data_IF_872662474989
#
_entry.id   IF_872662474989
#
_cell.length_a   1.000
_cell.length_b   1.000
_cell.length_c   1.000
_cell.angle_alpha   90.00
_cell.angle_beta   90.00
_cell.angle_gamma   90.00
#
_symmetry.space_group_name_H-M   'P 1'
#
loop_
_entity.id
_entity.type
_entity.pdbx_description
1 polymer ?
#
# COMPACT_ATOMS: atom_id res chain seq x y z
N UNK A 1 -14.35 8.34 14.37
CA UNK A 1 -14.31 7.76 12.73
C UNK A 1 -14.35 6.28 12.87
N UNK A 2 -15.94 5.70 12.46
CA UNK A 2 -16.11 4.43 13.01
C UNK A 2 -15.08 3.46 11.99
N UNK A 3 -14.75 2.15 12.27
CA UNK A 3 -13.75 1.49 11.67
C UNK A 3 -14.53 0.84 10.04
N UNK A 4 -15.03 1.31 9.36
CA UNK A 4 -15.93 1.01 8.22
C UNK A 4 -15.51 2.28 7.45
N UNK A 5 -15.81 3.30 8.09
CA UNK A 5 -15.26 4.82 7.26
C UNK A 5 -13.96 4.69 7.16
N UNK A 6 -12.96 4.47 8.19
CA UNK A 6 -11.68 4.03 8.24
C UNK A 6 -11.19 3.32 6.85
N UNK A 7 -11.64 1.87 7.02
CA UNK A 7 -11.42 1.48 5.63
C UNK A 7 -11.78 1.80 4.41
N UNK A 8 -12.88 2.24 4.27
CA UNK A 8 -13.59 2.93 3.10
C UNK A 8 -12.75 3.83 2.30
N UNK A 9 -12.08 4.58 3.46
CA UNK A 9 -11.29 6.01 3.24
C UNK A 9 -10.12 5.30 2.30
N UNK A 10 -9.60 3.94 2.81
CA UNK A 10 -8.02 3.46 2.53
C UNK A 10 -8.48 2.93 1.34
N UNK A 11 -9.78 2.36 1.24
CA UNK A 11 -9.95 1.55 -0.14
C UNK A 11 -10.14 2.79 -1.53
N UNK A 12 -10.38 3.65 -0.92
CA UNK A 12 -10.87 5.03 -2.12
C UNK A 12 -9.03 6.05 -2.43
N UNK A 13 -8.65 5.94 -1.10
CA UNK A 13 -6.67 6.64 -1.63
C UNK A 13 -6.20 5.40 -2.47
N UNK A 14 -6.59 4.36 -2.13
CA UNK A 14 -6.16 3.28 -3.01
C UNK A 14 -6.22 3.11 -4.73
N UNK A 15 -7.88 3.40 -4.39
CA UNK A 15 -8.28 3.53 -6.10
C UNK A 15 -8.19 4.58 -6.94
N UNK A 16 -8.35 5.55 -6.08
CA UNK A 16 -7.74 7.27 -6.59
C UNK A 16 -6.41 7.11 -7.41
N UNK A 17 -5.31 6.64 -6.19
CA UNK A 17 -3.77 6.99 -6.24
C UNK A 17 -3.05 5.57 -7.19
N UNK A 18 -3.56 4.34 -7.12
CA UNK A 18 -2.90 3.23 -7.63
C UNK A 18 -2.35 3.14 -8.91
N UNK A 19 -3.32 4.12 -10.14
CA UNK A 19 -2.90 4.14 -11.18
C UNK A 19 -1.70 5.12 -11.49
N UNK A 20 -1.91 6.31 -10.84
CA UNK A 20 -0.97 7.09 -10.79
C UNK A 20 0.26 7.07 -9.96
N UNK A 21 0.48 5.95 -8.97
CA UNK A 21 1.90 5.69 -8.46
C UNK A 21 2.20 4.72 -9.23
N UNK A 22 2.23 4.00 -10.47
CA UNK A 22 2.36 2.58 -10.74
C UNK A 22 3.14 3.38 -12.11
N UNK A 23 1.97 4.69 -12.64
CA UNK A 23 2.68 5.46 -13.73
C UNK A 23 4.20 6.05 -13.64
N UNK A 24 4.23 6.79 -12.05
CA UNK A 24 5.41 7.67 -12.02
C UNK A 24 6.48 6.39 -11.32
N UNK A 25 6.10 5.24 -11.00
CA UNK A 25 7.14 4.43 -10.56
C UNK A 25 7.95 3.91 -11.84
N UNK A 26 6.98 3.83 -12.92
CA UNK A 26 7.25 3.12 -14.24
C UNK A 26 7.69 3.95 -14.80
N UNK A 27 7.70 5.39 -14.87
CA UNK A 27 7.95 6.25 -15.69
C UNK A 27 9.22 6.31 -15.98
N UNK A 28 10.40 5.99 -16.91
CA UNK A 28 11.60 6.46 -17.20
C UNK A 28 12.20 7.78 -16.86
N UNK A 29 13.35 8.07 -16.20
CA UNK A 29 13.75 9.61 -15.95
C UNK A 29 13.01 10.13 -14.57
N UNK A 30 12.00 9.55 -14.10
CA UNK A 30 11.79 10.11 -12.75
C UNK A 30 12.83 9.74 -11.74
N UNK A 31 13.39 10.72 -11.04
CA UNK A 31 14.69 10.60 -9.98
C UNK A 31 14.01 9.31 -9.13
N UNK A 32 15.14 8.59 -8.53
CA UNK A 32 14.90 7.09 -7.93
C UNK A 32 14.73 7.78 -6.47
N UNK A 33 14.83 8.89 -6.16
CA UNK A 33 14.72 9.49 -4.78
C UNK A 33 12.82 9.38 -4.42
N UNK A 34 12.57 9.91 -5.64
CA UNK A 34 11.25 10.06 -5.67
C UNK A 34 10.37 8.68 -6.03
N UNK A 35 10.45 7.66 -6.53
CA UNK A 35 10.79 6.43 -6.61
C UNK A 35 10.67 6.12 -4.98
N UNK A 36 11.49 6.73 -4.29
CA UNK A 36 11.69 5.46 -3.13
C UNK A 36 11.07 6.30 -1.84
N UNK A 37 10.15 7.66 -2.36
CA UNK A 37 9.76 8.43 -1.39
C UNK A 37 7.90 7.48 -1.81
N UNK A 38 7.77 7.38 -2.99
CA UNK A 38 6.05 7.00 -2.78
C UNK A 38 6.45 5.36 -2.59
N UNK A 39 7.43 4.25 -2.35
CA UNK A 39 7.29 3.62 -1.81
C UNK A 39 7.56 3.82 0.05
N UNK A 40 8.02 4.54 0.32
CA UNK A 40 8.03 4.51 1.97
C UNK A 40 6.82 5.21 1.91
N UNK A 41 5.75 6.21 1.42
CA UNK A 41 4.23 5.75 1.67
C UNK A 41 3.86 4.82 1.16
N UNK A 42 3.86 4.54 0.29
CA UNK A 42 2.93 2.98 0.53
C UNK A 42 3.00 1.86 1.65
N UNK A 43 4.40 1.86 2.24
CA UNK A 43 5.06 1.19 3.39
C UNK A 43 3.97 1.88 4.53
N UNK A 44 3.92 2.90 4.47
CA UNK A 44 3.26 3.73 5.72
C UNK A 44 1.48 3.11 5.30
N UNK A 45 1.24 3.29 4.23
CA UNK A 45 -0.63 2.79 3.88
C UNK A 45 -0.65 1.26 4.30
N UNK A 46 0.28 0.34 3.81
CA UNK A 46 0.37 -0.86 4.46
C UNK A 46 0.17 -1.13 5.91
N UNK A 47 1.04 -0.48 6.92
CA UNK A 47 0.75 0.12 7.91
C UNK A 47 -0.36 0.19 8.72
N UNK A 48 -0.48 1.32 7.97
CA UNK A 48 -2.28 1.73 8.58
C UNK A 48 -3.43 0.50 8.42
N UNK A 49 -3.25 -0.05 6.86
CA UNK A 49 -3.52 -1.06 6.77
C UNK A 49 -3.99 -2.51 7.91
N UNK A 50 -2.46 -2.56 8.17
CA UNK A 50 -2.95 -3.50 8.91
C UNK A 50 -2.96 -3.45 9.97
N UNK A 51 -2.67 -1.90 11.00
CA UNK A 51 -3.08 -1.97 11.98
C UNK A 51 -4.90 -1.47 12.30
N UNK A 52 -5.68 -1.21 10.81
CA UNK A 52 -7.14 -0.97 10.94
C UNK A 52 -7.66 -2.62 10.90
N UNK A 53 -6.90 -3.72 10.32
CA UNK A 53 -7.29 -4.97 10.31
C UNK A 53 -7.18 -5.91 11.79
N UNK A 54 -6.10 -5.15 12.27
CA UNK A 54 -6.28 -5.85 13.88
C UNK A 54 -7.10 -5.73 14.57
N UNK A 55 -7.53 -4.14 14.15
CA UNK A 55 -8.62 -3.05 15.00
C UNK A 55 -10.09 -3.84 14.55
N UNK A 56 -10.02 -4.55 13.40
CA UNK A 56 -11.40 -5.19 12.91
C UNK A 56 -11.67 -6.51 13.76
N UNK A 57 -10.45 -7.19 13.36
CA UNK A 57 -10.31 -8.59 14.26
C UNK A 57 -10.54 -8.62 15.72
N UNK A 58 -10.07 -7.34 16.33
CA UNK A 58 -10.84 -7.81 17.61
C UNK A 58 -12.05 -7.42 18.14
N UNK A 59 -12.55 -6.65 17.14
CA UNK A 59 -14.22 -7.03 17.03
C UNK A 59 -15.15 -7.78 16.63
N UNK A 60 -15.82 -8.66 17.48
CA UNK A 60 -16.23 -9.81 17.63
C UNK A 60 -17.87 -9.59 16.72
N UNK A 61 -18.28 -10.17 15.32
CA UNK A 61 -19.34 -10.07 14.22
C UNK A 61 -18.83 -9.19 12.78
N UNK A 62 -18.01 -8.65 12.60
CA UNK A 62 -17.70 -7.98 11.29
C UNK A 62 -17.08 -8.82 10.47
N UNK A 63 -17.39 -9.81 9.89
CA UNK A 63 -16.82 -10.79 9.01
C UNK A 63 -16.02 -9.91 7.59
N UNK A 64 -17.52 -9.29 7.28
CA UNK A 64 -17.35 -8.80 6.43
C UNK A 64 -16.19 -7.60 5.75
N UNK A 65 -15.97 -6.84 6.94
CA UNK A 65 -15.33 -5.68 7.16
C UNK A 65 -13.94 -6.37 7.19
N UNK A 66 -14.33 -7.72 7.97
CA UNK A 66 -12.06 -8.06 8.25
C UNK A 66 -12.05 -8.62 6.24
N UNK A 67 -12.85 -9.05 5.87
CA UNK A 67 -12.62 -9.59 4.27
C UNK A 67 -11.85 -8.47 3.64
N UNK A 68 -13.10 -7.82 3.42
CA UNK A 68 -12.32 -6.16 2.78
C UNK A 68 -11.44 -5.48 3.63
N UNK A 69 -11.05 -5.98 4.13
CA UNK A 69 -10.11 -5.37 5.36
C UNK A 69 -8.35 -6.05 5.22
N UNK A 70 -8.45 -7.13 5.07
CA UNK A 70 -8.04 -8.42 4.13
C UNK A 70 -7.83 -8.16 2.62
N UNK A 71 -8.22 -7.85 1.97
CA UNK A 71 -8.28 -7.82 0.59
C UNK A 71 -7.77 -6.09 0.30
N UNK A 72 -7.95 -5.38 0.77
CA UNK A 72 -7.22 -4.05 0.75
C UNK A 72 -6.02 -4.33 1.34
N UNK A 73 -5.53 -5.11 2.24
CA UNK A 73 -4.03 -4.98 2.99
C UNK A 73 -3.44 -5.59 2.06
N UNK A 74 -3.78 -7.38 1.07
CA UNK A 74 -3.38 -7.63 0.15
C UNK A 74 -2.72 -7.00 -1.13
N UNK A 75 -3.57 -5.68 -1.64
CA UNK A 75 -4.03 -5.08 -2.68
C UNK A 75 -2.59 -4.18 -2.40
N UNK A 76 -2.67 -3.28 -1.12
CA UNK A 76 -1.65 -2.60 -0.83
C UNK A 76 -0.45 -3.12 -1.14
N UNK A 77 -0.21 -4.28 -0.42
CA UNK A 77 1.03 -5.06 -0.58
C UNK A 77 1.66 -5.26 -1.98
N UNK A 78 0.73 -6.18 -2.78
CA UNK A 78 0.87 -5.80 -3.93
C UNK A 78 1.57 -4.52 -4.72
N UNK A 79 0.95 -3.84 -4.97
CA UNK A 79 0.92 -2.20 -4.75
C UNK A 79 2.64 -1.63 -4.47
N UNK A 80 3.07 -2.27 -2.99
CA UNK A 80 4.22 -1.41 -2.87
C UNK A 80 5.02 -2.79 -3.34
N UNK A 81 5.34 -3.85 -3.65
CA UNK A 81 5.75 -5.06 -4.20
C UNK A 81 6.77 -4.27 -5.87
N UNK A 82 4.64 -4.40 -6.29
CA UNK A 82 5.44 -3.61 -7.59
C UNK A 82 6.31 -2.45 -7.96
N UNK A 83 5.84 -1.35 -7.16
CA UNK A 83 6.40 -0.10 -6.72
C UNK A 83 8.05 -0.55 -6.46
N UNK A 84 8.16 -1.10 -5.72
CA UNK A 84 10.21 -1.76 -5.10
C UNK A 84 10.25 -2.74 -6.63
N UNK A 85 10.02 -3.07 -7.25
CA UNK A 85 10.43 -3.93 -8.40
C UNK A 85 11.23 -2.45 -9.70
N UNK A 86 10.58 -1.20 -9.39
CA UNK A 86 11.30 0.32 -9.89
C UNK A 86 11.96 0.72 -10.00
N UNK A 87 12.73 0.31 -8.35
CA UNK A 87 13.88 0.65 -7.59
C UNK A 87 14.68 -0.23 -7.97
N UNK A 88 15.97 0.45 -8.53
CA UNK A 88 17.29 -0.11 -8.53
C UNK A 88 17.11 -0.54 -7.15
N UNK A 89 17.81 -2.28 -6.61
CA UNK A 89 18.24 -2.46 -5.13
C UNK A 89 19.44 -2.21 -5.87
N UNK A 90 20.38 -1.53 -5.15
CA UNK A 90 22.10 -1.23 -5.03
C UNK A 90 22.53 -2.70 -6.00
N UNK A 91 23.44 -2.24 -7.37
CA UNK A 91 24.01 -3.43 -7.74
C UNK A 91 24.91 -3.79 -6.15
N UNK A 92 24.91 -5.32 -6.71
CA UNK A 92 26.19 -6.06 -5.96
C UNK A 92 27.79 -5.41 -6.42
N UNK A 93 27.98 -4.74 -5.42
CA UNK A 93 29.10 -4.54 -5.45
C UNK A 93 29.88 -6.00 -5.42
N UNK A 94 29.99 -6.78 -6.10
CA UNK A 94 30.97 -7.88 -5.65
C UNK A 94 32.35 -7.50 -5.19
N UNK A 95 32.56 -8.14 -4.04
CA UNK A 95 33.79 -7.86 -3.67
C UNK A 95 34.49 -9.65 -3.75
#
# INVERSE_FOLDING_TARGET
MTLDLRLEKLKQIHSDKKRDIIRIAATPGIPIRRKQLLYACLNNLCQLSARLFGEISNNPGNHDLLEDAAELDASLLALRKQVGSFIPTRTRQAA
#
